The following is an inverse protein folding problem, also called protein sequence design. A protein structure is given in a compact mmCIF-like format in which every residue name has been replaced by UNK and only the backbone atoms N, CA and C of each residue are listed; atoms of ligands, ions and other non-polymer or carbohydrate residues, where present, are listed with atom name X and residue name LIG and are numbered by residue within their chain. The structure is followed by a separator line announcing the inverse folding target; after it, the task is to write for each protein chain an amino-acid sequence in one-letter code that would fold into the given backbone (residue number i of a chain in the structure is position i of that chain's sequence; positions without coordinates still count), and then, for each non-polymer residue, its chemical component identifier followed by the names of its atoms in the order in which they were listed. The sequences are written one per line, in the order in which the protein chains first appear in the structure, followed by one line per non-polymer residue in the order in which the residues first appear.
data_IF_106387606451
#
_entry.id   IF_106387606451
#
_cell.length_a   1.000
_cell.length_b   1.000
_cell.length_c   1.000
_cell.angle_alpha   90.00
_cell.angle_beta   90.00
_cell.angle_gamma   90.00
#
_symmetry.space_group_name_H-M   'P 1'
#
loop_
_entity.id
_entity.type
_entity.pdbx_description
1 polymer ?
#
# COMPACT_ATOMS: atom_id res chain seq x y z
N UNK A 1 69.33 -4.15 -0.60
CA UNK A 1 69.27 -5.21 -1.28
C UNK A 1 67.72 -6.19 -0.47
N UNK A 2 67.03 -6.58 -1.54
CA UNK A 2 65.77 -7.42 -0.91
C UNK A 2 64.38 -6.22 -1.06
N UNK A 3 63.99 -6.21 -2.41
CA UNK A 3 63.24 -6.89 -3.21
C UNK A 3 61.88 -7.68 -2.83
N UNK A 4 60.59 -7.29 -2.10
CA UNK A 4 59.59 -7.57 -1.56
C UNK A 4 58.23 -7.14 -3.27
N UNK A 5 57.64 -7.81 -3.45
CA UNK A 5 56.84 -7.65 -5.00
C UNK A 5 55.77 -8.01 -3.67
N UNK A 6 54.60 -7.46 -3.67
CA UNK A 6 52.92 -7.67 -3.46
C UNK A 6 51.76 -8.12 -4.63
N UNK A 7 51.74 -9.22 -4.83
CA UNK A 7 50.82 -9.35 -5.90
C UNK A 7 49.77 -8.24 -6.20
N UNK A 8 49.78 -7.98 -6.86
CA UNK A 8 47.62 -7.64 -7.11
C UNK A 8 46.68 -8.17 -8.02
N UNK A 9 45.60 -8.55 -7.10
CA UNK A 9 44.55 -8.96 -8.47
C UNK A 9 43.98 -9.07 -7.17
N UNK A 10 42.94 -8.23 -6.24
CA UNK A 10 41.64 -8.38 -5.78
C UNK A 10 40.68 -7.32 -5.66
N UNK A 11 41.40 -6.23 -6.14
CA UNK A 11 40.22 -4.36 -6.52
C UNK A 11 39.35 -4.55 -7.51
N UNK A 12 39.04 -5.39 -8.55
CA UNK A 12 38.52 -5.25 -9.84
C UNK A 12 37.66 -5.92 -9.96
N UNK A 13 36.33 -6.12 -8.62
CA UNK A 13 35.04 -6.88 -8.38
C UNK A 13 34.35 -5.94 -8.04
N UNK A 14 34.52 -4.85 -7.48
CA UNK A 14 33.42 -4.56 -6.58
C UNK A 14 32.80 -3.21 -7.21
N UNK A 15 33.28 -2.71 -8.19
CA UNK A 15 32.41 -1.51 -9.16
C UNK A 15 31.55 -2.06 -9.68
N UNK A 16 31.10 -3.38 -9.92
CA UNK A 16 29.93 -3.49 -11.18
C UNK A 16 28.49 -3.96 -10.76
N UNK A 17 28.72 -3.83 -9.46
CA UNK A 17 27.08 -3.93 -8.23
C UNK A 17 26.44 -2.77 -8.29
N UNK A 18 26.90 -1.71 -8.26
CA UNK A 18 25.90 -0.50 -8.06
C UNK A 18 25.50 0.34 -8.82
N UNK A 19 25.13 -0.05 -10.20
CA UNK A 19 24.29 0.64 -11.43
C UNK A 19 23.06 -0.47 -11.05
N UNK A 20 22.44 -0.71 -10.36
CA UNK A 20 21.56 -1.12 -10.30
C UNK A 20 20.22 -0.31 -9.51
N UNK A 21 19.32 0.68 -10.35
CA UNK A 21 18.08 1.17 -9.66
C UNK A 21 17.07 0.34 -9.61
N UNK A 22 16.67 0.19 -8.26
CA UNK A 22 15.42 -0.75 -7.97
C UNK A 22 15.39 -0.65 -6.84
N UNK A 23 15.21 0.25 -6.23
CA UNK A 23 14.25 0.52 -4.59
C UNK A 23 13.28 -0.62 -4.14
N UNK A 24 13.61 -1.65 -3.66
CA UNK A 24 13.20 -3.01 -3.87
C UNK A 24 12.30 -2.74 -2.44
N UNK A 25 11.04 -2.40 -2.42
CA UNK A 25 10.47 -2.22 -1.19
C UNK A 25 10.29 -3.65 -0.62
N UNK A 26 10.63 -4.11 0.55
CA UNK A 26 10.13 -5.19 0.61
C UNK A 26 9.07 -5.48 1.73
N UNK A 27 8.49 -6.33 1.24
CA UNK A 27 6.94 -6.77 1.31
C UNK A 27 7.05 -7.86 2.30
N UNK A 28 6.61 -7.62 3.47
CA UNK A 28 6.64 -8.36 4.64
C UNK A 28 5.01 -9.44 4.90
N UNK A 29 5.24 -10.68 4.68
CA UNK A 29 3.82 -11.45 4.46
C UNK A 29 4.21 -11.83 5.73
N UNK A 30 3.06 -11.67 6.23
CA UNK A 30 2.26 -12.73 7.50
C UNK A 30 2.94 -14.17 7.02
N UNK A 31 3.34 -14.88 8.44
CA UNK A 31 3.54 -16.53 8.16
C UNK A 31 2.45 -17.22 8.34
N UNK A 32 1.88 -17.35 7.68
CA UNK A 32 0.62 -18.20 7.46
C UNK A 32 -0.72 -17.86 6.46
N UNK A 33 0.14 -18.84 5.19
CA UNK A 33 -1.53 -18.88 4.12
C UNK A 33 -0.59 -20.14 3.58
N UNK A 34 -1.52 -21.32 3.48
CA UNK A 34 -1.64 -22.58 2.76
C UNK A 34 -2.16 -22.09 1.47
N UNK A 35 -1.13 -22.03 0.56
CA UNK A 35 -1.56 -22.02 -0.79
C UNK A 35 -2.59 -23.38 -1.16
N UNK A 36 -3.50 -22.64 -1.65
CA UNK A 36 -4.61 -24.09 -1.80
C UNK A 36 -4.69 -23.82 -3.59
N UNK A 37 -4.52 -24.29 -4.18
CA UNK A 37 -5.00 -24.64 -6.13
C UNK A 37 -5.94 -23.90 -6.22
N UNK A 38 -6.15 -22.89 -6.77
CA UNK A 38 -7.70 -22.34 -6.83
C UNK A 38 -7.91 -22.33 -8.53
N UNK A 39 -7.97 -23.08 -8.98
CA UNK A 39 -8.77 -23.26 -10.61
C UNK A 39 -9.97 -23.52 -10.50
N UNK A 40 -11.09 -22.69 -10.10
CA UNK A 40 -12.30 -23.18 -10.80
C UNK A 40 -13.04 -21.18 -10.91
N UNK A 41 -13.07 -21.24 -13.01
CA UNK A 41 -14.03 -20.40 -13.41
C UNK A 41 -15.31 -20.51 -13.02
N UNK A 42 -16.02 -19.84 -11.86
CA UNK A 42 -17.85 -20.11 -11.81
C UNK A 42 -18.07 -18.77 -11.00
N UNK A 43 -19.15 -18.22 -12.45
CA UNK A 43 -19.69 -16.86 -11.63
C UNK A 43 -20.69 -17.41 -10.48
N UNK A 44 -19.82 -17.45 -9.45
CA UNK A 44 -20.52 -17.81 -8.40
C UNK A 44 -20.09 -16.13 -7.40
N UNK A 45 -21.15 -15.63 -6.68
CA UNK A 45 -21.01 -14.63 -5.81
C UNK A 45 -20.09 -14.88 -4.84
N UNK A 46 -18.47 -14.77 -4.94
CA UNK A 46 -17.61 -14.86 -4.28
C UNK A 46 -18.02 -14.94 -2.72
N UNK A 47 -17.95 -15.74 -1.70
CA UNK A 47 -17.94 -16.10 0.06
C UNK A 47 -17.34 -14.45 -0.11
N UNK A 48 -18.21 -13.34 1.39
CA UNK A 48 -17.40 -12.95 1.98
C UNK A 48 -16.58 -13.16 2.45
N UNK A 49 -15.29 -12.26 2.79
CA UNK A 49 -13.83 -12.57 3.46
C UNK A 49 -13.78 -11.56 4.50
N UNK A 50 -12.98 -11.95 5.31
CA UNK A 50 -12.86 -11.32 6.50
C UNK A 50 -11.73 -10.33 5.99
N UNK A 51 -11.66 -8.85 6.99
CA UNK A 51 -10.92 -8.29 6.89
C UNK A 51 -9.09 -8.35 6.71
N UNK A 52 -8.96 -9.53 7.31
CA UNK A 52 -7.79 -10.25 7.82
C UNK A 52 -7.35 -10.52 6.74
N UNK A 53 -8.10 -10.86 5.36
CA UNK A 53 -7.14 -11.65 4.21
C UNK A 53 -6.92 -10.41 3.56
N UNK A 54 -6.91 -9.37 3.86
CA UNK A 54 -6.29 -8.56 2.91
C UNK A 54 -5.89 -7.37 3.75
N UNK A 55 -5.24 -7.55 4.82
CA UNK A 55 -4.34 -6.88 5.11
C UNK A 55 -2.81 -7.12 4.99
N UNK A 56 -1.50 -6.05 4.78
CA UNK A 56 -0.81 -6.18 3.34
C UNK A 56 0.00 -5.16 5.09
N UNK A 57 1.45 -5.65 4.38
CA UNK A 57 2.56 -4.21 5.63
C UNK A 57 3.15 -4.42 4.88
N UNK A 58 3.98 -3.47 4.76
CA UNK A 58 5.44 -3.06 3.93
C UNK A 58 6.06 -2.36 5.31
N UNK A 59 7.17 -2.16 4.99
CA UNK A 59 8.16 -1.64 5.79
C UNK A 59 9.38 -0.85 4.81
N UNK A 60 9.73 -0.01 5.05
CA UNK A 60 10.79 0.86 3.68
C UNK A 60 11.93 1.70 4.83
N UNK A 61 12.79 1.96 4.33
CA UNK A 61 13.73 3.20 5.44
C UNK A 61 14.02 4.21 4.18
N UNK A 62 13.74 5.45 4.61
CA UNK A 62 13.77 6.87 4.25
C UNK A 62 14.96 7.12 3.30
N UNK A 63 14.98 7.14 2.39
CA UNK A 63 16.44 7.56 2.00
C UNK A 63 16.81 8.78 1.27
N UNK A 64 18.09 9.30 1.21
CA UNK A 64 17.98 10.54 0.54
C UNK A 64 17.49 11.12 -0.26
N UNK A 65 17.64 10.27 -1.76
CA UNK A 65 16.87 10.54 -2.70
C UNK A 65 15.55 10.45 -3.02
N UNK A 66 14.68 10.28 -2.07
CA UNK A 66 13.18 10.25 -1.33
C UNK A 66 13.14 11.48 -0.58
N UNK A 67 13.54 12.40 -0.32
CA UNK A 67 13.44 13.46 0.50
C UNK A 67 13.56 14.67 -0.27
N UNK A 68 13.18 15.83 0.23
CA UNK A 68 12.98 17.66 0.39
C UNK A 68 14.51 17.90 0.39
N UNK A 69 14.83 19.23 0.37
CA UNK A 69 15.89 19.72 0.62
C UNK A 69 16.34 20.25 2.02
N UNK A 70 15.18 19.85 3.06
CA UNK A 70 15.27 20.32 4.87
C UNK A 70 15.27 18.51 5.06
N UNK A 71 15.48 17.56 4.39
CA UNK A 71 15.54 16.04 5.16
C UNK A 71 14.42 15.12 5.47
N UNK A 72 13.11 16.07 4.91
CA UNK A 72 11.97 15.71 4.94
C UNK A 72 11.54 14.53 3.53
N UNK A 73 11.22 13.50 4.09
CA UNK A 73 10.40 12.47 2.81
C UNK A 73 9.29 13.30 1.92
N UNK A 74 9.64 13.32 0.61
CA UNK A 74 8.56 13.50 -0.48
C UNK A 74 6.81 13.25 -0.16
N UNK A 75 6.14 13.87 -0.07
CA UNK A 75 4.98 13.49 0.10
C UNK A 75 4.63 12.97 -1.35
N UNK A 76 4.78 13.00 -2.39
CA UNK A 76 4.56 12.21 -3.49
C UNK A 76 5.42 11.17 -3.66
N UNK A 77 6.36 10.97 -2.87
CA UNK A 77 6.69 9.53 -2.43
C UNK A 77 6.07 8.71 -1.52
N UNK A 78 5.86 9.94 -0.25
CA UNK A 78 4.93 8.55 0.91
C UNK A 78 3.14 8.67 -0.02
N UNK A 79 2.94 9.10 -0.79
CA UNK A 79 1.40 8.84 -1.44
C UNK A 79 1.45 7.73 -2.63
N UNK A 80 3.09 7.62 -3.37
CA UNK A 80 3.69 5.90 -4.70
C UNK A 80 3.58 4.95 -3.42
N UNK A 81 3.96 5.04 -2.00
CA UNK A 81 4.07 4.26 -1.46
C UNK A 81 2.54 3.21 -1.16
N UNK A 82 1.78 4.71 -0.05
CA UNK A 82 0.55 4.40 0.08
C UNK A 82 -0.38 4.04 -0.92
N UNK A 83 -0.08 4.37 -1.94
CA UNK A 83 -0.88 3.90 -3.06
C UNK A 83 -0.21 2.03 -3.55
N UNK A 84 1.02 1.83 -3.44
CA UNK A 84 1.26 0.44 -3.53
C UNK A 84 0.57 -0.51 -2.41
N UNK A 85 1.09 0.10 -1.23
CA UNK A 85 -0.14 -0.84 -0.29
C UNK A 85 -1.19 -1.07 0.16
N UNK A 86 -1.99 0.13 -0.90
CA UNK A 86 -3.41 -0.31 -0.81
C UNK A 86 -3.30 -1.27 -1.80
N UNK A 87 -3.25 -1.16 -2.75
CA UNK A 87 -3.31 -2.00 -4.09
C UNK A 87 -2.91 -3.48 -3.68
N UNK A 88 -1.99 -3.69 -3.10
CA UNK A 88 -1.48 -4.88 -2.63
C UNK A 88 -2.98 -5.09 -1.69
N UNK A 89 -3.66 -4.92 -0.53
CA UNK A 89 -5.03 -5.06 0.14
C UNK A 89 -5.82 -5.68 -0.82
N UNK A 90 -6.35 -4.36 -2.11
CA UNK A 90 -7.13 -4.62 -3.05
C UNK A 90 -6.80 -5.63 -3.85
N UNK A 91 -5.61 -6.21 -4.12
CA UNK A 91 -5.13 -7.75 -5.06
C UNK A 91 -5.78 -8.66 -4.26
N UNK A 92 -5.19 -8.77 -2.99
CA UNK A 92 -5.44 -9.98 -1.71
C UNK A 92 -7.01 -10.20 -1.83
N UNK A 93 -7.59 -9.08 -1.52
CA UNK A 93 -9.18 -9.24 -1.50
C UNK A 93 -9.91 -9.85 -2.82
N UNK A 94 -9.54 -8.82 -3.60
CA UNK A 94 -10.19 -9.19 -5.22
C UNK A 94 -10.27 -10.42 -6.31
N UNK A 95 -8.41 -10.71 -5.71
CA UNK A 95 -8.41 -11.68 -6.48
C UNK A 95 -7.95 -11.48 -8.07
N UNK A 96 -8.07 -10.16 -8.58
CA UNK A 96 -8.61 -9.35 -9.80
C UNK A 96 -7.35 -8.44 -9.44
N UNK A 97 -7.26 -7.72 -11.47
CA UNK A 97 -6.61 -6.96 -11.73
C UNK A 97 -7.17 -5.72 -10.43
N UNK A 98 -6.34 -4.91 -10.28
CA UNK A 98 -6.74 -3.45 -9.37
C UNK A 98 -6.35 -2.10 -9.78
N UNK A 99 -7.34 -1.10 -10.19
CA UNK A 99 -6.56 0.01 -10.64
C UNK A 99 -6.94 1.26 -9.38
N UNK A 100 -6.08 2.09 -9.15
CA UNK A 100 -6.59 3.67 -8.05
C UNK A 100 -7.62 4.05 -9.35
N UNK A 101 -9.14 4.43 -8.41
CA UNK A 101 -9.63 5.48 -9.04
C UNK A 101 -10.02 6.60 -8.62
N UNK A 102 -9.51 6.59 -6.81
CA UNK A 102 -9.13 8.09 -6.32
C UNK A 102 -8.69 7.14 -5.08
N UNK A 103 -7.84 8.89 -4.68
CA UNK A 103 -7.49 9.20 -3.15
C UNK A 103 -8.15 10.22 -2.61
N UNK A 104 -8.89 9.99 -1.69
CA UNK A 104 -10.11 10.44 -0.90
C UNK A 104 -9.39 11.80 0.07
N UNK A 105 -8.53 11.52 1.12
CA UNK A 105 -8.14 12.16 1.67
C UNK A 105 -6.44 11.54 2.25
N UNK A 106 -5.86 12.36 2.22
CA UNK A 106 -4.34 12.15 3.07
C UNK A 106 -3.70 13.26 4.01
N UNK A 107 -3.86 12.39 5.55
CA UNK A 107 -3.12 13.83 7.15
C UNK A 107 -1.87 12.58 6.40
N UNK A 108 -1.20 14.28 6.50
CA UNK A 108 0.33 14.39 6.79
C UNK A 108 0.47 15.05 8.38
N UNK A 109 0.50 13.87 8.82
CA UNK A 109 0.17 14.63 10.70
C UNK A 109 1.94 14.75 11.09
N UNK A 110 3.27 14.48 10.63
CA UNK A 110 4.11 14.01 10.96
C UNK A 110 5.63 14.61 10.08
N UNK A 111 6.22 15.22 10.11
CA UNK A 111 7.41 14.64 8.92
C UNK A 111 8.40 13.85 9.36
N UNK A 112 8.74 12.92 8.21
CA UNK A 112 9.26 11.61 8.25
C UNK A 112 10.45 11.76 7.97
N UNK A 113 12.06 11.61 8.83
CA UNK A 113 13.35 11.83 8.01
C UNK A 113 14.19 10.96 7.23
N UNK A 114 15.24 11.02 6.84
CA UNK A 114 15.82 10.44 6.24
C UNK A 114 16.83 9.40 7.19
N UNK A 115 16.49 8.38 7.32
CA UNK A 115 16.73 7.15 7.78
C UNK A 115 16.13 6.75 9.02
N UNK A 116 14.36 7.23 9.12
CA UNK A 116 13.52 6.67 9.52
C UNK A 116 12.85 5.10 8.73
N UNK A 117 12.62 4.57 10.09
CA UNK A 117 11.89 3.37 9.38
C UNK A 117 10.46 3.51 9.14
N UNK A 118 9.66 3.36 7.43
CA UNK A 118 8.49 3.84 7.62
C UNK A 118 7.79 2.34 7.30
N UNK A 119 7.10 2.53 8.03
CA UNK A 119 5.83 1.12 8.31
C UNK A 119 4.23 1.85 7.57
N UNK A 120 3.94 0.73 6.54
CA UNK A 120 2.38 1.55 6.11
C UNK A 120 1.92 -0.43 6.20
N UNK A 121 0.65 -0.12 6.72
CA UNK A 121 -0.12 -0.99 7.06
C UNK A 121 -1.73 -0.65 6.30
N UNK A 122 -2.20 -1.66 5.50
CA UNK A 122 -3.12 -1.41 5.15
C UNK A 122 -3.99 -2.80 4.72
N UNK A 123 -5.71 -2.35 4.80
CA UNK A 123 -6.51 -3.09 4.80
C UNK A 123 -8.00 -3.10 3.94
N UNK A 124 -8.67 -3.67 3.55
CA UNK A 124 -9.83 -3.38 2.82
C UNK A 124 -11.05 -3.31 3.75
N UNK A 125 -11.69 -1.82 3.72
CA UNK A 125 -12.66 -0.98 4.98
C UNK A 125 -14.02 -1.70 4.47
N UNK A 126 -14.06 -1.76 3.20
CA UNK A 126 -15.67 -1.97 2.56
C UNK A 126 -15.03 -2.38 1.25
N UNK A 127 -15.88 -3.61 0.83
CA UNK A 127 -16.26 -3.76 -0.85
C UNK A 127 -17.54 -3.23 -1.27
N UNK A 128 -17.42 -2.87 -2.42
CA UNK A 128 -18.80 -2.66 -3.08
C UNK A 128 -19.41 -3.34 -4.44
N UNK A 129 -19.99 -2.92 -5.59
CA UNK A 129 -20.01 -3.98 -6.57
C UNK A 129 -18.76 -4.15 -7.03
N UNK A 130 -18.11 -3.59 -7.90
CA UNK A 130 -17.04 -3.83 -8.79
C UNK A 130 -16.02 -2.37 -8.20
N UNK A 131 -15.79 -2.45 -7.21
CA UNK A 131 -14.83 -1.19 -6.16
C UNK A 131 -14.50 -1.12 -4.90
N UNK A 132 -13.24 -1.04 -4.32
CA UNK A 132 -13.65 -1.48 -2.67
C UNK A 132 -12.74 -0.14 -2.33
N UNK A 133 -12.96 0.19 -1.08
CA UNK A 133 -11.97 1.09 -0.19
C UNK A 133 -11.47 0.34 0.82
N UNK A 134 -9.63 1.04 0.45
CA UNK A 134 -8.66 0.87 1.02
C UNK A 134 -8.04 1.71 1.89
N UNK A 135 -8.13 1.47 3.91
CA UNK A 135 -7.41 2.25 4.46
C UNK A 135 -6.09 2.01 4.46
N UNK A 136 -5.15 2.98 4.22
CA UNK A 136 -3.47 2.75 4.86
C UNK A 136 -3.52 3.76 6.11
N UNK A 137 -2.43 3.14 6.83
CA UNK A 137 -1.81 3.77 7.92
C UNK A 137 -0.80 3.91 7.64
N UNK A 138 -0.04 5.05 8.37
CA UNK A 138 1.91 5.12 8.22
C UNK A 138 1.91 5.66 9.64
N UNK A 139 3.48 4.34 9.85
CA UNK A 139 4.18 4.65 11.28
C UNK A 139 5.57 5.16 10.71
N UNK A 140 5.90 5.60 11.73
CA UNK A 140 7.80 6.00 11.54
C UNK A 140 8.40 5.10 13.01
N UNK A 141 9.02 4.21 13.12
CA UNK A 141 9.77 3.08 14.11
C UNK A 141 11.01 3.99 14.08
N UNK A 142 10.82 4.64 15.25
CA UNK A 142 12.70 4.93 15.94
C UNK A 142 13.18 2.87 16.68
N UNK A 143 13.69 2.66 16.01
CA UNK A 143 14.17 1.32 16.16
C UNK A 143 15.12 1.34 17.41
N UNK A 144 15.73 2.49 17.45
CA UNK A 144 16.80 2.78 18.69
C UNK A 144 15.64 2.77 20.08
N UNK A 145 14.55 3.87 19.83
CA UNK A 145 14.36 3.98 21.66
C UNK A 145 13.24 3.58 21.37
N UNK A 146 12.97 2.02 20.29
CA UNK A 146 11.73 1.22 20.13
C UNK A 146 10.27 2.06 20.20
N UNK A 147 10.41 3.49 20.07
CA UNK A 147 9.25 4.22 19.70
C UNK A 147 8.69 4.06 18.44
N UNK A 148 7.20 4.10 18.15
CA UNK A 148 6.46 4.40 17.03
C UNK A 148 5.71 5.30 16.90
N UNK A 149 5.54 6.15 15.87
CA UNK A 149 4.80 7.27 15.71
C UNK A 149 3.38 7.09 14.54
N UNK A 150 2.69 7.57 14.65
CA UNK A 150 2.25 7.81 13.64
C UNK A 150 1.84 8.78 12.70
N UNK A 151 1.87 8.72 11.21
CA UNK A 151 2.66 9.96 10.56
C UNK A 151 1.70 10.45 9.60
N UNK A 152 1.26 9.21 9.12
CA UNK A 152 0.09 9.58 8.09
C UNK A 152 -1.02 8.58 7.85
N UNK A 153 -2.53 8.72 7.33
CA UNK A 153 -3.77 8.06 6.97
C UNK A 153 -4.14 8.53 5.90
N UNK A 154 -4.41 7.59 5.08
CA UNK A 154 -5.54 7.84 3.99
C UNK A 154 -6.42 6.52 3.20
N UNK A 155 -7.31 7.23 2.96
CA UNK A 155 -8.17 6.61 1.86
C UNK A 155 -8.65 6.04 0.68
N UNK A 156 -8.40 5.18 0.17
CA UNK A 156 -8.10 5.06 -1.47
C UNK A 156 -9.38 4.13 -2.18
N UNK A 157 -9.94 4.68 -3.47
CA UNK A 157 -10.85 3.69 -3.81
C UNK A 157 -10.11 2.78 -4.81
N UNK A 158 -10.41 1.72 -5.09
CA UNK A 158 -9.59 0.90 -6.24
C UNK A 158 -10.91 -0.04 -7.14
N UNK A 159 -10.94 -0.16 -8.12
CA UNK A 159 -11.61 -0.89 -9.21
C UNK A 159 -11.41 -1.93 -9.34
N UNK A 160 -11.82 -3.37 -9.08
CA UNK A 160 -11.03 -4.53 -9.96
C UNK A 160 -11.72 -4.55 -11.33
N UNK A 161 -10.46 -5.23 -12.02
CA UNK A 161 -10.63 -5.34 -13.12
C UNK A 161 -10.44 -6.80 -13.76
N UNK A 162 -10.99 -7.61 -14.80
CA UNK A 162 -10.96 -8.65 -15.22
C UNK A 162 -9.33 -8.75 -16.16
N UNK A 163 -9.15 -9.95 -16.75
CA UNK A 163 -7.93 -10.01 -17.95
C UNK A 163 -8.28 -9.40 -18.95
N UNK A 164 -9.80 -8.62 -19.05
CA UNK A 164 -9.80 -7.67 -20.51
C UNK A 164 -9.83 -6.44 -20.02
N UNK A 165 -9.91 -6.27 -18.68
CA UNK A 165 -10.15 -4.23 -18.57
C UNK A 165 -11.84 -4.19 -18.35
N UNK A 166 -12.37 -5.26 -18.34
CA UNK A 166 -13.60 -4.80 -17.79
C UNK A 166 -13.93 -4.97 -16.01
N UNK A 167 -14.63 -4.31 -15.44
CA UNK A 167 -15.22 -3.99 -14.72
C UNK A 167 -15.60 -5.96 -13.67
N UNK A 168 -14.78 -6.24 -12.41
CA UNK A 168 -15.11 -7.51 -11.88
C UNK A 168 -15.62 -7.10 -10.49
N UNK A 169 -16.44 -8.19 -10.46
CA UNK A 169 -17.20 -8.04 -9.12
C UNK A 169 -16.76 -8.61 -7.87
N UNK A 170 -16.42 -7.70 -7.29
CA UNK A 170 -15.76 -7.99 -5.50
C UNK A 170 -16.14 -8.64 -4.31
N UNK A 171 -15.64 -9.71 -3.52
CA UNK A 171 -16.27 -10.17 -2.47
C UNK A 171 -17.12 -9.19 -1.34
N UNK A 172 -17.49 -9.37 -0.67
CA UNK A 172 -18.09 -8.83 0.46
C UNK A 172 -16.69 -9.07 1.53
N UNK A 173 -16.46 -7.43 2.01
CA UNK A 173 -15.77 -7.49 3.30
C UNK A 173 -16.66 -7.59 4.48
N UNK A 174 -15.99 -9.18 5.26
CA UNK A 174 -16.84 -9.29 6.66
C UNK A 174 -16.28 -8.35 7.60
N UNK A 175 -16.74 -7.53 8.64
CA UNK A 175 -15.44 -6.81 9.60
C UNK A 175 -16.39 -7.68 11.19
N UNK A 176 -14.95 -8.14 11.58
CA UNK A 176 -15.38 -9.15 12.50
C UNK A 176 -15.42 -8.48 13.76
N UNK A 177 -14.02 -7.50 13.83
CA UNK A 177 -14.12 -6.85 15.31
C UNK A 177 -14.85 -5.17 15.35
N UNK A 178 -14.74 -4.70 16.66
CA UNK A 178 -15.61 -3.16 16.61
C UNK A 178 -14.49 -1.92 15.73
N UNK A 179 -13.29 -2.34 15.65
CA UNK A 179 -12.78 -0.82 15.07
C UNK A 179 -13.08 -1.29 13.50
N UNK A 180 -13.25 -2.92 13.43
CA UNK A 180 -13.46 -3.17 11.61
C UNK A 180 -14.98 -2.57 11.06
N UNK A 181 -15.86 -2.87 12.03
CA UNK A 181 -17.11 -2.49 11.93
C UNK A 181 -17.43 -0.79 11.53
N UNK A 182 -16.45 -0.01 12.49
CA UNK A 182 -16.49 1.64 12.78
C UNK A 182 -15.71 1.83 11.00
N UNK A 183 -14.77 0.90 10.55
CA UNK A 183 -14.42 1.85 9.31
C UNK A 183 -15.38 1.05 8.63
N UNK A 184 -15.73 -0.11 8.38
CA UNK A 184 -16.64 -0.17 7.52
C UNK A 184 -17.83 0.74 6.88
N UNK A 185 -18.52 0.67 7.96
CA UNK A 185 -19.51 2.14 8.28
C UNK A 185 -18.79 3.68 7.74
N UNK A 186 -17.64 3.75 8.47
CA UNK A 186 -17.08 4.81 7.79
C UNK A 186 -16.76 4.81 6.32
N UNK A 187 -16.38 3.96 5.62
CA UNK A 187 -16.26 4.17 4.40
C UNK A 187 -17.62 4.05 3.74
N UNK A 188 -18.86 3.27 4.07
CA UNK A 188 -20.16 4.08 3.72
C UNK A 188 -20.25 5.07 3.05
N UNK A 189 -20.07 6.07 4.22
CA UNK A 189 -20.37 7.62 4.79
C UNK A 189 -19.25 8.07 3.76
N UNK A 190 -18.08 8.14 3.31
CA UNK A 190 -17.03 8.65 2.35
C UNK A 190 -17.48 8.16 1.09
N UNK A 191 -18.34 7.18 0.82
CA UNK A 191 -18.65 6.76 -0.38
C UNK A 191 -19.88 7.72 -1.08
N UNK A 192 -20.53 7.42 -0.04
CA UNK A 192 -22.19 8.87 -0.35
C UNK A 192 -21.53 10.01 -0.52
N UNK A 193 -21.04 10.84 0.38
CA UNK A 193 -20.55 11.94 0.32
C UNK A 193 -19.62 12.27 -1.35
N UNK A 194 -18.99 11.19 -1.73
CA UNK A 194 -18.25 11.67 -3.08
C UNK A 194 -19.49 11.60 -3.99
N UNK A 195 -20.18 11.28 -4.13
CA UNK A 195 -21.11 11.02 -4.95
C UNK A 195 -22.09 12.02 -4.87
N UNK A 196 -22.44 13.12 -3.80
CA UNK A 196 -23.10 13.66 -3.69
C UNK A 196 -22.11 14.91 -4.06
N UNK A 197 -20.61 15.00 -4.22
CA UNK A 197 -20.46 15.60 -4.52
C UNK A 197 -19.86 15.82 -6.12
N UNK A 198 -19.61 14.64 -6.37
CA UNK A 198 -20.03 14.30 -8.01
C UNK A 198 -21.31 14.82 -8.83
N UNK A 199 -21.89 14.55 -8.12
CA UNK A 199 -23.40 14.82 -8.68
C UNK A 199 -23.82 17.04 -8.60
N UNK A 200 -23.24 17.33 -7.40
CA UNK A 200 -22.78 18.63 -7.22
C UNK A 200 -21.56 19.26 -8.20
N UNK A 201 -21.10 18.83 -8.62
CA UNK A 201 -19.87 19.01 -9.79
C UNK A 201 -20.43 19.09 -11.19
N UNK A 202 -21.50 17.93 -11.19
CA UNK A 202 -22.17 17.67 -12.91
C UNK A 202 -22.92 18.82 -12.64
N UNK A 203 -23.75 19.83 -12.02
CA UNK A 203 -24.62 20.66 -12.17
C UNK A 203 -23.64 21.65 -12.09
N UNK A 204 -22.93 22.10 -11.80
CA UNK A 204 -22.02 23.17 -11.91
C UNK A 204 -21.21 23.45 -12.95
N UNK A 205 -21.46 22.61 -13.55
CA UNK A 205 -20.79 22.66 -15.06
C UNK A 205 -21.78 23.14 -16.47
N UNK A 206 -23.22 22.93 -16.16
CA UNK A 206 -24.16 23.46 -16.63
C UNK A 206 -24.36 25.03 -16.47
#
# INVERSE_FOLDING_TARGET
MLSGRVPGKAAEKITSVLSGRNSAAHVILPASSKITDMNSHDGHSARPRPVSESQSQMAEVVLPNDANPLGNLLGGRLMHMIDIAGALSAHRHSHSHVVTASMDHIDFLLPVHIGDLLILKSSVNRAFHTSMEVGVKCWVENYIAGTTKHVASAYLTFVALDQHGHHHAVPQVLPETDEEKQRYEGAGRRRELRKQEQERRKMTKL
#
